data_IF_161226986473
#
_entry.id   IF_161226986473
#
_cell.length_a   1.000
_cell.length_b   1.000
_cell.length_c   1.000
_cell.angle_alpha   90.00
_cell.angle_beta   90.00
_cell.angle_gamma   90.00
#
_symmetry.space_group_name_H-M   'P 1'
#
loop_
_entity.id
_entity.type
_entity.pdbx_description
1 polymer ?
#
# COMPACT_ATOMS: atom_id res chain seq x y z
N UNK A 1 9.36 13.43 10.78
CA UNK A 1 9.59 14.18 9.68
C UNK A 1 9.56 14.27 8.53
N UNK A 2 8.42 14.14 7.69
CA UNK A 2 8.46 14.18 5.67
C UNK A 2 8.50 15.02 5.10
N UNK A 3 9.62 14.71 4.22
CA UNK A 3 10.01 16.26 3.40
C UNK A 3 9.76 15.67 1.72
N UNK A 4 9.51 16.38 1.05
CA UNK A 4 9.62 16.09 -0.21
C UNK A 4 10.30 17.07 -0.97
N UNK A 5 11.65 16.26 -2.19
CA UNK A 5 12.18 16.17 -2.10
C UNK A 5 12.43 16.90 -3.94
N UNK A 6 12.62 18.15 -4.15
CA UNK A 6 12.80 18.42 -5.59
C UNK A 6 14.62 18.00 -5.82
N UNK A 7 14.90 17.83 -7.32
CA UNK A 7 15.91 17.23 -7.77
C UNK A 7 17.00 18.53 -7.17
N UNK A 8 17.20 19.17 -6.54
CA UNK A 8 18.38 20.33 -5.89
C UNK A 8 18.18 19.80 -4.47
N UNK A 9 18.50 18.32 -3.89
CA UNK A 9 18.21 18.25 -2.40
C UNK A 9 17.87 18.98 -1.22
N UNK A 10 17.25 20.10 -1.49
CA UNK A 10 16.28 20.82 -0.55
C UNK A 10 15.15 20.86 -0.13
N UNK A 11 14.93 19.52 0.53
CA UNK A 11 13.73 19.23 1.01
C UNK A 11 12.96 19.88 1.98
N UNK A 12 11.64 20.59 1.88
CA UNK A 12 11.10 20.86 2.55
C UNK A 12 10.19 20.26 3.12
N UNK A 13 9.95 20.08 4.41
CA UNK A 13 8.92 19.52 4.93
C UNK A 13 7.52 19.62 5.28
N UNK A 14 6.70 18.80 4.92
CA UNK A 14 5.75 18.28 4.81
C UNK A 14 4.33 18.27 5.63
N UNK A 15 5.18 17.77 6.47
CA UNK A 15 4.72 17.74 8.30
C UNK A 15 4.85 17.36 9.20
N UNK A 16 4.53 18.08 10.37
CA UNK A 16 5.43 17.74 12.00
C UNK A 16 4.54 17.58 12.76
N UNK A 17 4.62 17.17 14.23
CA UNK A 17 4.79 15.44 14.54
C UNK A 17 3.18 14.81 13.75
N UNK A 18 3.81 13.85 12.96
CA UNK A 18 3.13 12.47 12.58
C UNK A 18 3.01 11.48 13.22
N UNK A 19 2.04 11.05 14.18
CA UNK A 19 1.70 9.69 14.92
C UNK A 19 1.70 8.39 14.77
N UNK A 20 2.73 7.96 14.69
CA UNK A 20 2.67 6.37 14.50
C UNK A 20 2.02 5.92 12.91
N UNK A 21 2.77 6.72 11.98
CA UNK A 21 2.46 6.40 10.42
C UNK A 21 2.72 5.20 10.32
N UNK A 22 2.23 4.16 9.43
CA UNK A 22 1.94 2.75 9.02
C UNK A 22 2.00 2.68 7.76
N UNK A 23 1.53 3.43 6.95
CA UNK A 23 1.42 3.48 5.77
C UNK A 23 1.10 5.30 4.64
N UNK A 24 1.82 5.48 3.51
CA UNK A 24 1.00 6.51 2.73
C UNK A 24 0.86 6.63 1.67
N UNK A 25 -0.14 6.90 0.64
CA UNK A 25 -0.80 7.31 -0.54
C UNK A 25 -0.42 8.58 -1.02
N UNK A 26 0.34 8.49 -2.25
CA UNK A 26 -0.02 10.17 -2.88
C UNK A 26 -0.62 10.33 -3.40
N UNK A 27 -1.42 11.52 -3.86
CA UNK A 27 -2.61 11.93 -4.57
C UNK A 27 -2.03 12.92 -4.79
N UNK A 28 -1.76 13.25 -6.67
CA UNK A 28 -1.96 14.49 -7.75
C UNK A 28 -2.90 14.56 -8.27
N UNK A 29 -3.34 16.07 -8.50
CA UNK A 29 -4.36 16.40 -9.39
C UNK A 29 -3.88 17.00 -10.06
N UNK A 30 -2.62 17.46 -9.96
CA UNK A 30 -2.13 18.36 -10.73
C UNK A 30 -1.94 19.82 -10.63
N UNK A 31 -2.54 20.07 -9.76
CA UNK A 31 -2.79 21.41 -8.43
C UNK A 31 -2.40 21.05 -7.76
N UNK A 32 -2.62 20.19 -6.46
CA UNK A 32 -1.77 20.15 -5.45
C UNK A 32 -1.16 18.45 -5.35
N UNK A 33 -0.40 18.40 -4.36
CA UNK A 33 -0.05 17.00 -3.69
C UNK A 33 -0.47 16.79 -2.85
N UNK A 34 -1.20 15.89 -2.11
CA UNK A 34 -2.10 15.75 -0.93
C UNK A 34 -0.98 14.02 -0.64
N UNK A 35 -0.90 13.80 0.81
CA UNK A 35 -0.77 12.71 1.51
C UNK A 35 -1.85 12.23 2.13
N UNK A 36 -1.84 10.62 1.77
CA UNK A 36 -3.15 10.65 2.92
C UNK A 36 -2.08 9.61 3.66
N UNK A 37 -2.07 9.75 4.97
CA UNK A 37 -0.92 8.92 6.12
C UNK A 37 -1.72 8.23 6.78
N UNK A 38 -1.78 7.02 6.96
CA UNK A 38 -2.54 5.69 7.83
C UNK A 38 -1.58 5.50 9.23
N UNK A 39 -2.76 5.99 10.35
CA UNK A 39 -1.77 6.11 11.74
C UNK A 39 -2.39 4.95 12.31
N UNK A 40 -1.52 3.96 12.71
CA UNK A 40 -1.84 2.60 13.27
C UNK A 40 -2.32 2.84 14.78
N UNK A 41 -2.05 3.65 15.38
CA UNK A 41 -2.51 3.61 17.01
C UNK A 41 -3.42 4.53 17.14
N UNK A 42 -3.68 5.60 15.75
CA UNK A 42 -4.54 6.38 15.75
C UNK A 42 -6.20 5.98 15.19
N UNK A 43 -5.92 5.12 14.66
CA UNK A 43 -7.09 4.42 14.14
C UNK A 43 -7.95 5.24 13.01
N UNK A 44 -6.93 5.71 12.12
CA UNK A 44 -7.33 7.20 11.28
C UNK A 44 -6.30 7.43 10.10
N UNK A 45 -6.82 7.42 8.73
CA UNK A 45 -6.31 8.15 8.24
C UNK A 45 -6.02 9.88 8.18
N UNK A 46 -4.82 10.35 7.79
CA UNK A 46 -5.10 12.21 7.89
C UNK A 46 -4.54 12.54 6.00
N UNK A 47 -5.05 13.36 5.82
CA UNK A 47 -4.46 14.24 4.49
C UNK A 47 -3.75 15.47 5.19
N UNK A 48 -2.94 15.47 4.38
CA UNK A 48 -1.84 16.29 4.47
C UNK A 48 -2.18 17.55 2.77
N UNK A 49 -1.62 18.60 3.12
CA UNK A 49 -0.94 19.15 1.43
C UNK A 49 0.05 19.87 2.08
N UNK A 50 0.27 20.27 1.24
CA UNK A 50 2.11 20.84 0.74
C UNK A 50 1.82 22.13 1.78
N UNK A 51 3.45 22.25 2.97
CA UNK A 51 2.90 23.40 3.87
C UNK A 51 2.30 23.35 4.97
N UNK A 52 1.48 21.94 5.20
CA UNK A 52 0.14 22.21 6.17
C UNK A 52 0.97 22.07 7.64
N UNK A 53 0.89 22.62 8.70
CA UNK A 53 0.95 22.59 10.26
C UNK A 53 0.34 21.27 10.94
N UNK A 54 -0.67 20.43 10.30
CA UNK A 54 -1.51 19.80 11.04
C UNK A 54 -2.56 18.63 9.74
N UNK A 55 -2.25 17.92 10.25
CA UNK A 55 -3.42 16.82 9.49
C UNK A 55 -4.98 16.71 9.99
N UNK A 56 -5.21 16.91 8.57
CA UNK A 56 -7.26 16.64 8.40
C UNK A 56 -7.57 15.32 8.82
N UNK A 57 -8.35 14.67 9.70
CA UNK A 57 -8.66 13.29 9.83
C UNK A 57 -9.45 13.11 8.82
N UNK A 58 -9.24 12.22 7.64
CA UNK A 58 -9.97 11.10 6.75
C UNK A 58 -10.31 10.10 6.52
N UNK A 59 -11.72 9.57 6.44
CA UNK A 59 -11.42 8.35 7.68
C UNK A 59 -11.46 8.32 8.86
N UNK A 60 -11.36 6.46 9.36
CA UNK A 60 -11.24 6.09 10.35
C UNK A 60 -12.19 5.18 10.48
N UNK A 61 -12.40 4.19 11.70
CA UNK A 61 -13.09 2.98 11.95
C UNK A 61 -12.44 1.71 11.59
N UNK A 62 -10.97 1.69 11.41
CA UNK A 62 -10.31 1.47 10.99
C UNK A 62 -9.39 0.64 12.27
N UNK A 63 -9.48 -0.86 12.61
CA UNK A 63 -8.48 -1.07 14.20
C UNK A 63 -7.37 -1.75 13.88
N UNK A 64 -6.21 -0.61 14.54
CA UNK A 64 -4.92 -0.41 14.00
C UNK A 64 -4.84 -0.47 12.17
N UNK A 65 -5.33 1.01 11.49
CA UNK A 65 -5.27 1.08 10.30
C UNK A 65 -3.55 0.90 9.86
N UNK A 66 -3.56 -0.06 8.67
CA UNK A 66 -2.32 0.17 7.96
C UNK A 66 -2.16 0.57 6.74
N UNK A 67 -2.63 -0.18 5.45
CA UNK A 67 -2.41 0.23 4.63
C UNK A 67 -3.72 1.76 3.90
N UNK A 68 -3.33 2.06 3.20
CA UNK A 68 -4.22 3.66 2.51
C UNK A 68 -4.01 3.42 0.74
N UNK A 69 -5.11 3.57 0.55
CA UNK A 69 -5.29 3.65 -0.70
C UNK A 69 -6.80 4.59 -1.36
N UNK A 70 -6.35 5.47 -2.25
CA UNK A 70 -7.22 6.59 -2.50
C UNK A 70 -7.91 6.31 -3.78
N UNK A 71 -9.23 6.41 -4.46
CA UNK A 71 -10.25 6.40 -5.48
C UNK A 71 -10.13 7.84 -6.41
N UNK A 72 -10.17 7.59 -7.29
CA UNK A 72 -10.55 8.98 -8.31
C UNK A 72 -11.97 10.34 -7.66
N UNK A 73 -12.77 9.20 -7.09
CA UNK A 73 -13.92 10.01 -6.03
C UNK A 73 -13.23 10.92 -4.79
N UNK A 74 -11.92 9.53 -4.74
CA UNK A 74 -11.37 10.10 -3.47
C UNK A 74 -11.83 9.89 -2.06
N UNK A 75 -12.59 8.83 -2.23
CA UNK A 75 -12.56 7.74 -1.15
C UNK A 75 -11.91 7.39 -0.44
N UNK A 76 -11.35 6.84 0.74
CA UNK A 76 -10.33 6.17 1.41
C UNK A 76 -10.77 5.02 1.61
N UNK A 77 -10.04 4.17 1.05
CA UNK A 77 -9.75 2.72 1.62
C UNK A 77 -8.81 2.16 2.71
N UNK A 78 -8.86 1.59 3.52
CA UNK A 78 -7.88 1.20 4.77
C UNK A 78 -8.36 -0.10 4.69
N UNK A 79 -7.05 -0.83 5.16
CA UNK A 79 -6.90 -2.21 6.05
C UNK A 79 -6.95 -1.92 7.39
N UNK A 80 -7.85 -2.50 7.95
CA UNK A 80 -8.22 -2.85 9.39
C UNK A 80 -7.06 -4.24 10.17
N UNK A 81 -5.82 -3.60 10.19
CA UNK A 81 -5.06 -4.83 10.61
C UNK A 81 -5.67 -5.96 11.86
N UNK A 82 -6.47 -5.60 12.92
CA UNK A 82 -7.16 -6.44 14.01
C UNK A 82 -8.26 -6.58 13.07
N UNK A 83 -8.87 -5.58 12.32
CA UNK A 83 -10.26 -5.68 12.31
C UNK A 83 -10.60 -6.79 10.81
N UNK A 84 -9.45 -7.13 10.19
CA UNK A 84 -9.59 -8.37 9.78
C UNK A 84 -10.45 -8.04 8.18
N UNK A 85 -10.30 -6.52 7.55
CA UNK A 85 -11.65 -5.77 7.23
C UNK A 85 -10.85 -4.80 5.92
N UNK A 86 -11.25 -4.47 5.38
CA UNK A 86 -11.06 -3.06 4.82
C UNK A 86 -12.13 -2.41 4.84
N UNK A 87 -11.73 -1.20 5.27
CA UNK A 87 -12.97 0.10 5.02
C UNK A 87 -12.93 1.29 4.09
N UNK A 88 -13.66 1.43 3.95
CA UNK A 88 -14.12 2.80 2.81
C UNK A 88 -14.55 3.96 3.40
N UNK A 89 -13.89 5.36 3.87
CA UNK A 89 -14.86 6.45 3.89
C UNK A 89 -14.73 7.43 2.79
N UNK A 90 -16.06 8.03 2.50
CA UNK A 90 -16.19 8.85 0.95
C UNK A 90 -16.37 9.77 1.55
N UNK A 91 -15.61 10.80 1.40
CA UNK A 91 -16.05 12.43 1.24
C UNK A 91 -17.55 12.94 0.73
N UNK A 92 -17.65 12.18 0.04
CA UNK A 92 -19.08 12.74 -0.37
C UNK A 92 -20.39 12.54 0.50
N UNK A 93 -20.15 11.57 1.48
CA UNK A 93 -20.93 11.22 2.65
C UNK A 93 -20.69 11.77 4.20
N UNK A 94 -19.53 11.57 3.65
CA UNK A 94 -18.71 11.66 5.22
C UNK A 94 -18.90 10.04 6.41
N UNK A 95 -19.36 9.27 5.56
CA UNK A 95 -19.28 8.33 6.21
C UNK A 95 -18.03 6.61 6.07
N UNK A 96 -17.87 5.94 7.08
CA UNK A 96 -17.39 5.17 6.80
C UNK A 96 -18.28 3.82 7.04
N UNK A 97 -17.95 3.11 6.08
CA UNK A 97 -18.33 1.44 5.52
C UNK A 97 -17.54 0.10 5.54
N UNK A 98 -17.49 -1.05 6.02
CA UNK A 98 -16.90 -1.93 5.76
C UNK A 98 -17.10 -2.67 4.38
N UNK A 99 -15.81 -2.36 3.50
CA UNK A 99 -16.28 -2.95 2.10
C UNK A 99 -15.86 -4.89 2.23
N UNK A 100 -15.30 -5.41 2.84
CA UNK A 100 -15.01 -6.60 2.86
C UNK A 100 -14.37 -7.18 4.48
N UNK A 101 -14.56 -8.56 4.54
CA UNK A 101 -14.62 -8.93 6.57
C UNK A 101 -13.52 -10.18 6.33
N UNK A 102 -13.05 -10.44 5.62
CA UNK A 102 -12.59 -11.67 5.41
C UNK A 102 -10.65 -12.13 5.65
N UNK A 103 -9.93 -10.79 5.46
CA UNK A 103 -8.56 -10.98 5.52
C UNK A 103 -7.69 -11.03 6.45
N UNK A 104 -6.77 -11.91 6.55
CA UNK A 104 -5.74 -12.23 7.51
C UNK A 104 -4.78 -11.14 7.95
N UNK A 105 -4.70 -10.86 8.85
CA UNK A 105 -3.67 -9.85 8.80
C UNK A 105 -3.42 -8.66 7.82
N UNK A 106 -4.63 -7.98 7.11
CA UNK A 106 -3.99 -7.26 6.46
C UNK A 106 -3.30 -5.87 6.70
N UNK A 107 -2.31 -6.21 5.71
CA UNK A 107 -1.36 -4.62 5.60
C UNK A 107 -1.64 -3.75 4.75
N UNK A 108 -1.49 -3.81 3.24
CA UNK A 108 -1.41 -3.27 2.60
C UNK A 108 -2.28 -3.21 1.56
N UNK A 109 -2.80 -2.26 0.21
CA UNK A 109 -3.93 -2.44 -0.47
C UNK A 109 -4.01 -1.50 -1.48
N UNK A 110 -4.55 -2.31 -2.61
CA UNK A 110 -4.88 -1.58 -4.10
C UNK A 110 -6.23 -1.70 -4.19
N UNK A 111 -6.68 -0.64 -4.50
CA UNK A 111 -7.74 -0.66 -5.61
C UNK A 111 -7.85 -0.64 -7.09
N UNK A 112 -8.06 -1.33 -7.88
CA UNK A 112 -8.65 -1.48 -8.83
C UNK A 112 -9.61 -0.96 -9.26
N UNK A 113 -9.79 0.11 -9.64
CA UNK A 113 -11.22 1.20 -9.97
C UNK A 113 -11.66 0.52 -11.53
N UNK A 114 -11.35 0.05 -12.11
CA UNK A 114 -11.51 -0.11 -13.61
C UNK A 114 -12.67 -1.78 -13.36
N UNK A 115 -12.20 -2.86 -11.95
CA UNK A 115 -13.34 -3.99 -12.24
C UNK A 115 -13.45 -4.07 -10.68
N UNK A 116 -13.58 -2.85 -10.00
CA UNK A 116 -14.23 -2.48 -8.63
C UNK A 116 -13.25 -4.45 -7.22
N UNK A 117 -11.99 -4.47 -8.24
CA UNK A 117 -11.38 -5.17 -7.29
C UNK A 117 -10.41 -4.71 -6.41
N UNK A 118 -10.13 -5.32 -5.35
CA UNK A 118 -9.53 -4.93 -3.77
C UNK A 118 -8.28 -5.96 -3.67
N UNK A 119 -7.20 -5.68 -3.76
CA UNK A 119 -5.77 -6.28 -3.40
C UNK A 119 -5.09 -6.42 -2.36
N UNK A 120 -5.02 -6.95 -1.48
CA UNK A 120 -4.25 -7.01 -0.31
C UNK A 120 -3.57 -7.89 0.00
N UNK A 121 -2.33 -7.51 0.51
CA UNK A 121 -1.86 -8.37 1.08
C UNK A 121 -1.85 -8.38 2.55
N UNK A 122 -2.14 -10.04 2.81
CA UNK A 122 -1.84 -10.74 3.87
C UNK A 122 -0.63 -11.22 4.77
N UNK A 123 -0.74 -10.50 5.73
CA UNK A 123 0.85 -10.85 5.80
C UNK A 123 1.40 -11.92 6.28
N UNK A 124 0.78 -12.47 7.70
CA UNK A 124 0.78 -13.60 8.31
C UNK A 124 0.10 -15.33 7.32
N UNK A 125 -0.63 -14.58 5.83
CA UNK A 125 -0.31 -16.17 5.31
C UNK A 125 0.37 -15.67 3.83
N UNK A 126 1.40 -15.37 4.25
CA UNK A 126 2.28 -14.52 2.58
C UNK A 126 2.12 -14.84 1.58
N UNK A 127 0.88 -13.93 1.27
CA UNK A 127 0.38 -14.07 0.17
C UNK A 127 -0.30 -13.01 -0.13
N UNK A 128 -0.54 -12.48 -1.51
CA UNK A 128 -1.83 -11.29 -1.66
C UNK A 128 -2.72 -12.01 -2.34
N UNK A 129 -4.15 -11.24 -1.64
CA UNK A 129 -5.77 -11.75 -1.96
C UNK A 129 -6.06 -11.03 -2.48
N UNK A 130 -7.07 -10.98 -4.18
CA UNK A 130 -7.88 -10.07 -4.53
C UNK A 130 -9.37 -10.46 -4.28
N UNK A 131 -10.13 -9.52 -3.96
CA UNK A 131 -11.16 -9.72 -3.82
C UNK A 131 -12.33 -8.55 -5.11
N UNK A 132 -13.28 -9.17 -5.67
CA UNK A 132 -14.19 -8.11 -7.00
C UNK A 132 -15.73 -8.58 -6.58
N UNK A 133 -16.37 -8.23 -7.17
CA UNK A 133 -17.95 -8.51 -7.45
C UNK A 133 -18.04 -10.00 -8.38
N UNK A 134 -16.57 -10.17 -9.05
CA UNK A 134 -16.83 -11.81 -9.75
C UNK A 134 -16.16 -12.74 -8.65
N UNK A 135 -15.23 -12.75 -7.98
CA UNK A 135 -14.76 -13.69 -6.82
C UNK A 135 -15.05 -12.93 -5.42
N UNK A 136 -16.63 -12.63 -5.17
CA UNK A 136 -16.44 -12.17 -3.62
C UNK A 136 -15.95 -12.67 -2.41
N UNK A 137 -15.24 -14.11 -2.41
CA UNK A 137 -14.53 -15.07 -1.80
C UNK A 137 -12.91 -14.85 -1.46
N UNK A 138 -12.41 -13.99 -2.87
CA UNK A 138 -11.17 -13.82 -3.45
C UNK A 138 -10.54 -15.20 -3.82
N UNK A 139 -9.02 -14.40 -4.80
CA UNK A 139 -8.32 -15.26 -4.96
C UNK A 139 -7.31 -14.93 -4.65
N UNK A 140 -5.85 -16.18 -4.45
CA UNK A 140 -4.35 -15.77 -4.20
C UNK A 140 -4.14 -15.27 -5.82
N UNK A 141 -3.43 -14.49 -5.89
CA UNK A 141 -2.90 -13.47 -6.96
C UNK A 141 -1.24 -13.41 -6.86
N UNK A 142 -0.85 -13.83 -6.33
CA UNK A 142 0.60 -14.46 -5.73
C UNK A 142 0.99 -14.51 -4.05
N UNK A 143 2.02 -15.72 -4.14
CA UNK A 143 2.83 -16.36 -3.14
C UNK A 143 2.03 -17.75 -3.16
N UNK A 144 2.21 -18.96 -2.40
CA UNK A 144 2.16 -20.21 -2.44
C UNK A 144 0.47 -20.04 -2.21
N UNK A 145 0.20 -21.34 -2.79
CA UNK A 145 -1.40 -21.75 -3.01
C UNK A 145 -1.78 -22.22 -1.09
N UNK A 146 -0.87 -22.75 -0.61
CA UNK A 146 -0.91 -23.52 0.38
C UNK A 146 -0.42 -22.45 1.99
N UNK A 147 -0.38 -21.14 1.58
CA UNK A 147 0.14 -20.45 2.57
C UNK A 147 1.55 -20.24 3.13
N UNK A 148 2.26 -21.04 2.48
CA UNK A 148 3.48 -21.60 2.60
C UNK A 148 4.84 -20.65 2.52
N UNK A 149 5.46 -20.09 3.45
CA UNK A 149 6.40 -19.17 3.09
C UNK A 149 7.22 -19.59 3.09
N UNK A 150 8.39 -18.88 2.18
CA UNK A 150 9.96 -19.47 1.56
C UNK A 150 10.40 -18.00 0.51
N UNK A 151 11.24 -18.78 -0.17
CA UNK A 151 12.30 -17.66 -1.08
C UNK A 151 12.19 -18.34 -2.36
N UNK A 152 11.68 -19.35 -2.86
CA UNK A 152 11.15 -19.51 -3.80
C UNK A 152 10.37 -18.81 -4.86
N UNK A 153 10.55 -18.55 -6.16
CA UNK A 153 9.78 -17.87 -6.82
C UNK A 153 8.26 -17.52 -6.61
N UNK A 154 7.46 -18.53 -5.99
CA UNK A 154 6.10 -19.10 -6.43
C UNK A 154 5.91 -18.78 -4.59
N UNK A 155 6.78 -18.79 -3.72
CA UNK A 155 6.44 -17.97 -2.32
C UNK A 155 7.01 -16.56 -2.08
N UNK A 156 6.41 -16.22 -0.82
CA UNK A 156 6.32 -14.96 -0.13
C UNK A 156 7.29 -15.01 1.34
N UNK A 157 7.63 -14.22 2.06
CA UNK A 157 7.67 -14.22 3.22
C UNK A 157 7.45 -12.80 3.94
N UNK A 158 6.37 -12.98 5.14
CA UNK A 158 5.54 -11.29 4.99
C UNK A 158 5.35 -10.10 4.18
N UNK A 159 4.80 -10.64 3.18
CA UNK A 159 4.70 -9.57 1.87
C UNK A 159 4.45 -8.10 2.76
N UNK A 160 4.81 -7.07 2.46
CA UNK A 160 4.13 -5.78 3.47
C UNK A 160 3.68 -4.80 2.81
N UNK A 161 4.03 -4.74 1.15
CA UNK A 161 3.20 -3.52 0.49
C UNK A 161 3.21 -4.07 -1.16
N UNK A 162 2.20 -3.76 -1.46
CA UNK A 162 1.91 -3.87 -2.71
C UNK A 162 1.48 -2.70 -3.85
N UNK A 163 1.49 -3.22 -5.23
CA UNK A 163 1.03 -1.99 -5.90
C UNK A 163 0.11 -3.41 -7.64
N UNK A 164 -0.69 -2.99 -7.83
CA UNK A 164 -1.19 -3.61 -9.23
C UNK A 164 -0.98 -2.17 -10.26
N UNK A 165 -0.41 -2.90 -11.43
CA UNK A 165 -1.14 -2.27 -12.56
C UNK A 165 -2.55 -2.43 -13.10
N UNK A 166 -3.28 -1.85 -13.01
CA UNK A 166 -4.72 -1.84 -13.17
C UNK A 166 -4.91 -2.80 -15.00
N UNK A 167 -3.82 -2.21 -16.00
CA UNK A 167 -4.10 -2.58 -17.19
C UNK A 167 -3.82 -4.15 -17.18
N UNK A 168 -2.76 -4.67 -16.54
CA UNK A 168 -2.07 -6.02 -17.10
C UNK A 168 -2.50 -6.67 -15.94
N UNK A 169 -3.32 -6.22 -14.74
CA UNK A 169 -3.35 -7.03 -13.41
C UNK A 169 -2.00 -7.81 -13.15
N UNK A 170 -0.46 -7.09 -13.05
CA UNK A 170 0.27 -7.59 -12.68
C UNK A 170 0.75 -6.91 -11.15
N UNK A 171 0.76 -7.66 -10.71
CA UNK A 171 1.18 -7.35 -9.22
C UNK A 171 2.85 -7.26 -8.72
N UNK A 172 2.76 -6.43 -8.24
CA UNK A 172 4.01 -6.12 -7.60
C UNK A 172 3.81 -5.82 -6.20
N UNK A 173 5.32 -6.67 -5.41
CA UNK A 173 4.96 -7.37 -4.02
C UNK A 173 6.46 -7.00 -3.37
N UNK A 174 6.48 -6.25 -2.51
CA UNK A 174 7.79 -6.10 -1.49
C UNK A 174 7.61 -7.09 -0.29
N UNK A 175 8.18 -8.40 -0.74
CA UNK A 175 8.56 -9.27 -0.33
C UNK A 175 9.75 -9.53 1.14
N UNK A 176 9.06 -8.69 2.18
CA UNK A 176 9.95 -8.19 3.03
C UNK A 176 10.88 -8.96 3.50
N UNK A 177 10.72 -9.94 3.86
CA UNK A 177 11.41 -10.98 4.56
C UNK A 177 12.81 -11.74 4.10
N UNK A 178 12.34 -11.71 2.66
CA UNK A 178 13.26 -12.23 1.81
C UNK A 178 14.14 -10.85 1.02
N UNK A 179 13.70 -9.63 1.09
CA UNK A 179 14.67 -8.43 0.88
C UNK A 179 14.51 -8.02 -0.24
N UNK A 180 13.49 -8.93 -1.21
CA UNK A 180 13.04 -8.38 -3.05
C UNK A 180 11.93 -7.94 -3.33
N UNK A 181 11.66 -7.10 -4.30
CA UNK A 181 10.38 -6.61 -5.06
C UNK A 181 10.09 -7.81 -6.08
N UNK A 182 9.22 -8.88 -5.84
CA UNK A 182 8.93 -9.64 -6.89
C UNK A 182 7.39 -9.43 -7.53
N UNK A 183 7.48 -9.26 -9.37
CA UNK A 183 6.91 -9.16 -10.03
C UNK A 183 6.19 -10.60 -10.78
N UNK A 184 4.86 -10.40 -10.36
CA UNK A 184 3.77 -11.26 -10.82
C UNK A 184 2.92 -10.63 -12.20
N UNK A 185 3.12 -11.81 -13.04
CA UNK A 185 2.13 -10.95 -13.96
C UNK A 185 0.71 -11.90 -13.41
N UNK A 186 -0.42 -11.65 -14.13
CA UNK A 186 -1.59 -11.71 -13.97
C UNK A 186 -1.63 -13.43 -14.85
N UNK A 187 -2.52 -14.27 -13.51
CA UNK A 187 -2.15 -15.93 -13.41
C UNK A 187 -0.86 -16.67 -13.52
N UNK A 188 0.18 -15.64 -13.23
CA UNK A 188 1.20 -16.68 -12.73
C UNK A 188 1.23 -17.17 -11.97
N UNK A 189 2.34 -18.37 -11.74
CA UNK A 189 2.62 -19.66 -10.84
C UNK A 189 3.44 -19.03 -10.09
N UNK A 190 4.50 -18.04 -10.36
CA UNK A 190 5.74 -17.46 -9.86
C UNK A 190 5.77 -16.27 -9.96
N UNK A 191 6.90 -15.55 -9.49
CA UNK A 191 7.11 -14.03 -9.45
C UNK A 191 8.42 -13.75 -9.95
N UNK A 192 8.68 -13.14 -11.08
CA UNK A 192 10.42 -12.68 -10.90
C UNK A 192 10.83 -11.48 -9.95
N UNK A 193 11.76 -11.71 -9.77
CA UNK A 193 12.84 -10.80 -8.96
C UNK A 193 13.10 -9.21 -9.46
N UNK A 194 12.73 -8.39 -9.08
CA UNK A 194 12.61 -7.08 -10.24
C UNK A 194 13.65 -6.23 -9.20
N UNK A 195 14.11 -6.11 -8.13
CA UNK A 195 14.90 -5.33 -7.05
C UNK A 195 15.39 -6.17 -6.10
N UNK A 196 16.42 -5.87 -5.49
CA UNK A 196 16.65 -6.42 -4.17
C UNK A 196 17.37 -7.46 -4.41
N UNK A 197 18.20 -8.41 -3.45
CA UNK A 197 19.58 -8.95 -3.25
C UNK A 197 18.89 -10.60 -3.43
N UNK A 198 17.59 -10.63 -2.66
CA UNK A 198 16.78 -12.02 -2.44
C UNK A 198 17.92 -12.64 -1.15
N UNK A 199 18.70 -12.14 -0.55
CA UNK A 199 19.06 -12.84 0.90
C UNK A 199 18.45 -11.73 2.09
N UNK A 200 18.07 -12.85 2.96
CA UNK A 200 17.34 -12.45 4.21
C UNK A 200 18.24 -11.32 4.60
N UNK A 201 17.44 -10.40 4.82
CA UNK A 201 17.91 -8.75 5.76
C UNK A 201 16.62 -8.69 6.27
N UNK A 202 17.71 -8.11 7.66
CA UNK A 202 16.12 -8.14 8.77
C UNK A 202 15.85 -6.81 8.64
N UNK A 203 16.35 -5.97 7.70
CA UNK A 203 16.56 -4.21 7.47
C UNK A 203 16.31 -3.80 6.12
N UNK A 204 15.65 -4.53 4.91
CA UNK A 204 15.26 -3.51 3.91
C UNK A 204 13.96 -3.01 4.09
N UNK A 205 13.62 -1.90 4.55
CA UNK A 205 12.33 -1.63 4.24
C UNK A 205 11.70 -0.77 2.69
N UNK A 206 11.71 -1.71 2.01
CA UNK A 206 11.28 -1.31 0.62
C UNK A 206 9.77 -0.44 0.61
N UNK A 207 9.99 0.89 0.63
CA UNK A 207 8.89 1.36 0.67
C UNK A 207 7.86 1.67 -0.94
N UNK A 208 7.31 1.01 -1.34
CA UNK A 208 6.14 1.00 -2.21
C UNK A 208 5.56 2.35 -2.38
N UNK A 209 6.02 3.35 -2.78
CA UNK A 209 5.06 4.78 -3.04
C UNK A 209 4.15 4.50 -4.05
N UNK A 210 3.02 4.74 -3.59
CA UNK A 210 2.02 4.57 -4.54
C UNK A 210 1.16 5.89 -4.71
N UNK A 211 1.18 5.72 -6.29
CA UNK A 211 0.23 6.47 -7.06
C UNK A 211 -0.38 5.52 -7.84
N UNK A 212 -1.67 5.95 -8.12
CA UNK A 212 -3.17 5.62 -8.58
C UNK A 212 -2.16 4.50 -9.89
N UNK A 213 -1.51 5.89 -10.81
CA UNK A 213 -0.59 5.19 -12.11
C UNK A 213 0.38 5.19 -12.58
N UNK A 214 1.24 4.92 -10.52
CA UNK A 214 2.84 4.47 -10.94
C UNK A 214 3.25 3.84 -9.64
N UNK A 215 3.99 2.87 -9.28
CA UNK A 215 4.87 2.75 -8.66
C UNK A 215 6.37 3.02 -8.48
N UNK A 216 6.67 3.20 -7.13
CA UNK A 216 8.19 3.44 -7.15
C UNK A 216 8.90 3.01 -6.44
N UNK A 217 9.52 1.82 -6.64
CA UNK A 217 10.70 1.22 -5.91
C UNK A 217 11.50 1.90 -5.34
N UNK A 218 11.80 2.01 -4.05
CA UNK A 218 12.78 3.04 -2.91
C UNK A 218 13.84 1.90 -2.63
N UNK A 219 15.02 1.88 -3.01
CA UNK A 219 15.79 1.15 -1.53
C UNK A 219 16.88 2.27 -0.95
N UNK A 220 16.42 1.94 -0.13
CA UNK A 220 16.88 3.06 1.68
C UNK A 220 18.09 2.76 1.80
N UNK A 221 19.62 3.14 1.12
CA UNK A 221 20.60 3.56 2.35
C UNK A 221 20.47 4.92 2.43
N UNK A 222 19.65 5.50 3.05
CA UNK A 222 19.60 6.87 3.85
C UNK A 222 18.58 7.60 2.59
N UNK A 223 17.52 8.35 3.12
CA UNK A 223 16.60 9.34 2.56
C UNK A 223 15.24 8.82 1.27
N UNK A 224 14.56 9.23 1.13
CA UNK A 224 13.51 8.82 0.29
C UNK A 224 13.58 9.85 -0.82
N UNK A 225 13.93 9.16 -1.59
CA UNK A 225 14.01 9.83 -3.28
C UNK A 225 12.95 9.82 -3.84
N UNK A 226 12.31 11.24 -3.78
CA UNK A 226 11.06 11.18 -4.91
C UNK A 226 11.82 11.96 -6.08
N UNK A 227 11.50 11.14 -7.24
CA UNK A 227 12.25 11.72 -8.26
C UNK A 227 11.13 11.79 -9.58
N UNK A 228 10.15 12.70 -9.30
CA UNK A 228 9.03 13.11 -10.39
C UNK A 228 10.04 13.58 -11.51
N UNK A 229 10.15 12.78 -12.85
CA UNK A 229 9.98 13.03 -14.08
C UNK A 229 8.59 12.70 -14.96
N UNK A 230 9.27 13.86 -15.75
CA UNK A 230 7.79 14.10 -16.67
C UNK A 230 7.65 12.95 -17.41
#
# INVERSE_FOLDING_TARGET
MFSLNHSSNTGTTVAYPVPFPSNLYVDDDGNQIMLYIALFFAYRVEKWVKGATSGVQVGGTCIFCCGVWVDKTKNVYMTAYRGDSITKWSPQTNTSSVVVSFFIDPRDIHVDETTDSVYVAEVTQNRIRMVSPKAPHGVYVAGATDGSQGDYASQLRAPQGIWVDDKTKTVYVADTYNGRIQRWKANAYMGDTIAGSGMHINSIEFCLMKRRDEVRILETDFFLQLRITQ
#
